data_IF_457633554656
#
_entry.id   IF_457633554656
#
_cell.length_a   1.000
_cell.length_b   1.000
_cell.length_c   1.000
_cell.angle_alpha   90.00
_cell.angle_beta   90.00
_cell.angle_gamma   90.00
#
_symmetry.space_group_name_H-M   'P 1'
#
loop_
_entity.id
_entity.type
_entity.pdbx_description
1 polymer ?
#
# COMPACT_ATOMS: atom_id res chain seq x y z
N UNK A 1 5.43 -10.29 17.24
CA UNK A 1 5.98 -10.86 16.34
C UNK A 1 5.62 -11.41 15.23
N UNK A 2 4.04 -11.23 15.03
CA UNK A 2 3.09 -11.31 14.19
C UNK A 2 3.53 -10.76 13.01
N UNK A 3 3.99 -9.32 12.99
CA UNK A 3 3.70 -7.82 11.91
C UNK A 3 5.10 -8.64 10.64
N UNK A 4 5.98 -8.83 11.19
CA UNK A 4 6.67 -9.70 10.12
C UNK A 4 6.42 -10.38 9.32
N UNK A 5 5.64 -11.39 10.15
CA UNK A 5 4.84 -12.75 9.06
C UNK A 5 3.75 -11.73 8.19
N UNK A 6 2.74 -10.97 8.53
CA UNK A 6 1.97 -10.74 7.76
C UNK A 6 2.26 -9.88 6.66
N UNK A 7 3.77 -8.91 7.12
CA UNK A 7 4.07 -7.99 5.53
C UNK A 7 4.65 -9.21 5.18
N UNK A 8 5.25 -10.58 5.05
CA UNK A 8 5.67 -11.36 4.11
C UNK A 8 4.65 -12.30 3.61
N UNK A 9 3.83 -12.37 4.14
CA UNK A 9 2.61 -12.98 3.59
C UNK A 9 1.59 -12.24 2.44
N UNK A 10 2.20 -10.94 2.75
CA UNK A 10 1.48 -9.54 1.57
C UNK A 10 2.36 -9.67 0.18
N UNK A 11 3.43 -9.78 0.92
CA UNK A 11 4.48 -9.52 -0.47
C UNK A 11 4.27 -10.41 -1.33
N UNK A 12 4.11 -11.98 -0.39
CA UNK A 12 4.37 -12.96 -1.70
C UNK A 12 3.03 -13.13 -1.71
N UNK A 13 1.54 -12.81 -1.63
CA UNK A 13 0.32 -12.25 -2.56
C UNK A 13 0.83 -11.50 -3.93
N UNK A 14 1.51 -10.18 -3.71
CA UNK A 14 1.84 -9.54 -4.39
C UNK A 14 2.71 -10.35 -5.63
N UNK A 15 3.38 -10.60 -5.29
CA UNK A 15 4.42 -11.48 -6.30
C UNK A 15 3.41 -12.97 -6.96
N UNK A 16 2.80 -13.42 -6.29
CA UNK A 16 1.29 -13.92 -7.19
C UNK A 16 1.44 -13.53 -8.18
N UNK A 17 0.30 -12.00 -7.71
CA UNK A 17 -0.64 -11.28 -8.57
C UNK A 17 0.39 -10.82 -9.61
N UNK A 18 1.87 -10.38 -9.24
CA UNK A 18 2.66 -10.02 -10.68
C UNK A 18 2.53 -11.26 -11.58
N UNK A 19 3.13 -12.29 -10.86
CA UNK A 19 3.18 -13.08 -12.05
C UNK A 19 1.72 -14.26 -12.88
N UNK A 20 0.66 -14.07 -11.88
CA UNK A 20 -0.78 -14.36 -12.71
C UNK A 20 -0.86 -12.76 -14.10
N UNK A 21 0.03 -12.24 -13.94
CA UNK A 21 -0.75 -11.00 -14.59
C UNK A 21 -2.21 -10.24 -14.35
N UNK A 22 -2.58 -10.12 -12.74
CA UNK A 22 -3.72 -9.67 -11.82
C UNK A 22 -4.02 -8.55 -12.40
N UNK A 23 -5.21 -7.82 -12.77
CA UNK A 23 -5.29 -6.71 -13.00
C UNK A 23 -4.95 -5.37 -11.69
N UNK A 24 -4.45 -4.48 -12.51
CA UNK A 24 -3.35 -4.02 -11.65
C UNK A 24 -4.38 -3.14 -9.66
N UNK A 25 -5.70 -3.23 -10.05
CA UNK A 25 -6.90 -2.90 -8.66
C UNK A 25 -6.18 -4.15 -7.77
N UNK A 26 -5.87 -5.23 -8.54
CA UNK A 26 -5.90 -6.64 -6.65
C UNK A 26 -4.22 -6.55 -6.58
N UNK A 27 -3.90 -6.15 -7.10
CA UNK A 27 -2.20 -5.51 -6.80
C UNK A 27 -2.17 -4.14 -5.83
N UNK A 28 -2.78 -3.42 -6.02
CA UNK A 28 -3.35 -1.89 -5.02
C UNK A 28 -3.89 -2.18 -3.96
N UNK A 29 -5.08 -2.84 -3.94
CA UNK A 29 -5.66 -3.50 -2.79
C UNK A 29 -4.29 -4.04 -2.15
N UNK A 30 -3.61 -5.19 -2.44
CA UNK A 30 -2.46 -5.69 -1.14
C UNK A 30 -1.74 -4.67 -0.58
N UNK A 31 -0.97 -3.43 -1.39
CA UNK A 31 -0.22 -2.55 -1.29
C UNK A 31 -1.11 -1.57 -0.14
N UNK A 32 -2.51 -1.40 0.26
CA UNK A 32 -3.13 -0.36 0.44
C UNK A 32 -2.95 -1.21 2.02
N UNK A 33 -3.03 -2.34 1.55
CA UNK A 33 -3.58 -3.44 3.20
C UNK A 33 -2.30 -3.00 3.69
N UNK A 34 -0.84 -3.08 2.79
CA UNK A 34 0.65 -3.16 4.23
C UNK A 34 0.34 -1.38 4.35
N UNK A 35 -0.12 -0.66 3.84
CA UNK A 35 0.62 0.53 4.56
C UNK A 35 -0.92 0.93 6.12
N UNK A 36 -2.20 0.35 5.82
CA UNK A 36 -3.44 0.36 7.27
C UNK A 36 -2.10 -0.74 8.05
N UNK A 37 -1.99 -1.40 8.28
CA UNK A 37 -1.42 -2.55 8.72
C UNK A 37 0.50 -1.67 9.19
N UNK A 38 0.60 -1.00 8.50
CA UNK A 38 1.85 -0.60 9.04
C UNK A 38 1.78 0.57 10.18
N UNK A 39 0.02 1.72 9.54
CA UNK A 39 0.23 2.67 10.04
C UNK A 39 -0.43 2.36 11.77
N UNK A 40 -1.12 1.26 11.92
CA UNK A 40 -1.78 0.37 12.80
C UNK A 40 -0.72 0.14 13.89
N UNK A 41 0.63 -0.51 13.86
CA UNK A 41 2.21 -0.62 14.18
C UNK A 41 2.30 0.37 14.76
N UNK A 42 2.87 1.66 13.81
CA UNK A 42 3.61 2.64 14.36
C UNK A 42 2.45 3.57 15.43
N UNK A 43 1.38 3.64 15.08
CA UNK A 43 0.48 3.84 16.13
C UNK A 43 0.22 3.52 17.63
N UNK A 44 0.83 2.03 17.32
CA UNK A 44 0.75 1.52 18.62
C UNK A 44 2.54 1.33 19.53
N UNK A 45 3.23 1.96 18.62
CA UNK A 45 4.58 1.79 19.39
C UNK A 45 5.13 3.21 20.00
N UNK A 46 5.47 3.50 20.96
CA UNK A 46 5.66 4.07 21.93
C UNK A 46 6.79 5.80 21.56
N UNK A 47 7.38 4.55 20.83
CA UNK A 47 8.71 5.49 20.47
C UNK A 47 9.93 5.34 19.04
N UNK A 48 10.44 5.79 18.43
CA UNK A 48 11.53 5.23 17.27
C UNK A 48 10.93 4.79 15.96
N UNK A 49 10.07 5.21 15.75
CA UNK A 49 9.00 5.45 14.55
C UNK A 49 8.92 6.45 13.74
N UNK A 50 10.16 7.50 13.90
CA UNK A 50 9.81 8.99 12.66
C UNK A 50 10.04 8.69 11.22
N UNK A 51 10.91 7.45 10.75
CA UNK A 51 10.88 7.25 9.91
C UNK A 51 10.31 6.29 8.69
N UNK A 52 9.69 5.71 9.68
CA UNK A 52 8.36 4.26 9.13
C UNK A 52 7.12 5.61 9.33
N UNK A 53 6.95 6.63 10.34
CA UNK A 53 5.61 7.38 9.75
C UNK A 53 5.80 8.41 8.80
N UNK A 54 7.14 8.95 8.40
CA UNK A 54 7.64 9.65 6.99
C UNK A 54 7.09 8.67 5.80
N UNK A 55 7.51 7.49 6.17
CA UNK A 55 7.58 6.71 4.53
C UNK A 55 5.84 6.66 4.74
N UNK A 56 5.26 6.32 6.02
CA UNK A 56 3.88 6.05 5.43
C UNK A 56 3.18 7.43 4.80
N UNK A 57 3.37 8.38 5.16
CA UNK A 57 2.82 10.12 4.62
C UNK A 57 3.28 9.96 3.19
N UNK A 58 4.43 9.81 2.58
CA UNK A 58 5.12 9.51 1.42
C UNK A 58 4.14 8.28 0.25
N UNK A 59 3.85 7.21 0.95
CA UNK A 59 3.06 6.42 0.38
C UNK A 59 1.46 6.89 0.46
N UNK A 60 1.21 7.33 1.46
CA UNK A 60 -0.38 7.97 0.82
C UNK A 60 -0.77 9.12 -0.11
N UNK A 61 0.47 9.91 0.29
CA UNK A 61 0.26 11.18 -1.07
C UNK A 61 0.44 10.34 -2.43
N UNK A 62 1.23 9.53 -2.74
CA UNK A 62 1.60 8.75 -3.25
C UNK A 62 0.14 7.70 -4.07
N UNK A 63 -0.19 7.27 -3.91
CA UNK A 63 -1.86 6.89 -3.75
C UNK A 63 -2.53 7.84 -4.26
N UNK A 64 -2.85 8.88 -3.43
CA UNK A 64 -3.47 9.80 -3.72
C UNK A 64 -3.57 10.47 -4.81
N UNK A 65 -2.47 10.66 -5.40
CA UNK A 65 -1.82 11.45 -6.52
C UNK A 65 -2.19 10.09 -8.11
N UNK A 66 -1.88 8.83 -7.62
CA UNK A 66 -2.11 8.14 -8.59
C UNK A 66 -4.12 7.49 -8.94
N UNK A 67 -4.48 7.90 -7.81
CA UNK A 67 -6.44 8.17 -8.19
C UNK A 67 -6.66 9.22 -8.41
N UNK A 68 -6.29 10.22 -8.50
CA UNK A 68 -6.50 11.91 -9.44
C UNK A 68 -6.27 11.63 -10.50
N UNK A 69 -4.94 10.61 -10.79
CA UNK A 69 -4.51 10.75 -12.47
C UNK A 69 -5.44 9.64 -12.80
N UNK A 70 -5.72 8.97 -12.74
CA UNK A 70 -6.64 7.75 -13.08
C UNK A 70 -7.92 8.24 -13.19
N UNK A 71 -8.36 8.95 -12.53
CA UNK A 71 -9.95 9.61 -12.43
C UNK A 71 -10.13 10.54 -13.49
N UNK A 72 -9.25 11.51 -14.13
CA UNK A 72 -8.84 12.62 -15.13
C UNK A 72 -8.78 11.76 -16.40
N UNK A 73 -8.23 10.51 -16.84
CA UNK A 73 -8.01 9.93 -17.74
C UNK A 73 -9.92 8.73 -18.02
N UNK A 74 -10.58 8.70 -17.09
CA UNK A 74 -11.54 8.38 -17.13
C UNK A 74 -12.38 9.24 -18.00
N UNK A 75 -12.40 10.55 -17.26
CA UNK A 75 -12.74 11.81 -17.79
C UNK A 75 -12.87 12.30 -19.17
N UNK A 76 -11.84 12.09 -19.88
CA UNK A 76 -11.03 11.86 -20.99
C UNK A 76 -12.00 10.92 -22.21
N UNK A 77 -11.89 9.94 -21.87
CA UNK A 77 -12.68 9.18 -23.13
C UNK A 77 -14.06 8.53 -22.93
N UNK A 78 -14.57 9.40 -22.25
CA UNK A 78 -16.33 9.39 -22.34
C UNK A 78 -16.30 10.69 -23.36
#
# INVERSE_FOLDING_TARGET
>A
MDEARMVLRRLRRIEVLEREHAPARWLLAEVHALIEEAEAWVSAEAAGTDLAATALVRCRSALAGGEASATGRAATMS
#
